data_IF_816993559899
#
_entry.id   IF_816993559899
#
_cell.length_a   1.000
_cell.length_b   1.000
_cell.length_c   1.000
_cell.angle_alpha   90.00
_cell.angle_beta   90.00
_cell.angle_gamma   90.00
#
_symmetry.space_group_name_H-M   'P 1'
#
loop_
_entity.id
_entity.type
_entity.pdbx_description
1 polymer ?
#
# COMPACT_ATOMS: atom_id res chain seq x y z
N UNK A 1 1.35 -8.76 2.95
CA UNK A 1 0.08 -8.71 2.49
C UNK A 1 0.43 -8.01 1.00
N UNK A 2 0.24 -8.65 -0.02
CA UNK A 2 0.06 -7.97 -1.74
C UNK A 2 -0.87 -7.72 -2.04
N UNK A 3 -0.99 -6.53 -2.98
CA UNK A 3 -2.49 -6.80 -3.82
C UNK A 3 -1.72 -5.53 -5.15
N UNK A 4 -2.87 -6.52 -6.15
CA UNK A 4 -2.44 -5.69 -7.92
C UNK A 4 -3.67 -4.94 -7.59
N UNK A 5 -3.26 -3.54 -8.20
CA UNK A 5 -4.68 -2.54 -7.96
C UNK A 5 -4.61 -1.51 -8.84
N UNK A 6 -6.34 -1.19 -9.32
CA UNK A 6 -6.23 -0.05 -10.14
C UNK A 6 -6.64 1.33 -9.59
N UNK A 7 -5.93 2.42 -9.31
CA UNK A 7 -6.08 3.04 -8.79
C UNK A 7 -7.48 4.11 -9.78
N UNK A 8 -8.23 4.65 -9.23
CA UNK A 8 -9.19 5.01 -10.13
C UNK A 8 -9.48 6.94 -9.74
N UNK A 9 -8.34 7.68 -10.49
CA UNK A 9 -8.66 9.07 -10.29
C UNK A 9 -10.13 9.56 -10.66
N UNK A 10 -10.35 10.70 -10.37
CA UNK A 10 -12.16 11.31 -10.67
C UNK A 10 -11.63 11.84 -12.14
N UNK A 11 -10.68 11.92 -13.42
CA UNK A 11 -10.11 11.80 -14.56
C UNK A 11 -10.75 10.55 -15.24
N UNK A 12 -10.72 9.58 -14.52
CA UNK A 12 -11.60 8.10 -15.00
C UNK A 12 -10.34 7.71 -15.40
N UNK A 13 -8.70 8.43 -15.36
CA UNK A 13 -7.49 7.31 -15.84
C UNK A 13 -7.67 6.35 -14.80
N UNK A 14 -6.82 5.55 -15.15
CA UNK A 14 -6.03 4.23 -14.48
C UNK A 14 -4.82 3.81 -14.26
N UNK A 15 -4.64 3.94 -12.87
CA UNK A 15 -3.16 4.43 -12.14
C UNK A 15 -2.92 2.34 -12.14
N UNK A 16 -2.30 1.50 -12.82
CA UNK A 16 -1.41 0.01 -12.29
C UNK A 16 -0.94 0.18 -11.30
N UNK A 17 -0.99 -0.30 -10.06
CA UNK A 17 0.33 -0.11 -9.03
C UNK A 17 -0.11 -1.56 -8.58
N UNK A 18 1.24 -2.03 -8.13
CA UNK A 18 1.30 -3.56 -7.62
C UNK A 18 1.87 -2.98 -5.93
N UNK A 19 1.31 -3.27 -5.07
CA UNK A 19 1.81 -3.03 -3.77
C UNK A 19 2.26 -4.29 -2.77
N UNK A 20 3.02 -4.01 -1.43
CA UNK A 20 3.30 -4.75 -1.07
C UNK A 20 3.71 -4.59 0.40
N UNK A 21 3.18 -4.94 1.53
CA UNK A 21 3.18 -4.53 3.22
C UNK A 21 4.30 -5.77 3.91
N UNK A 22 5.10 -5.66 4.22
CA UNK A 22 5.70 -6.76 5.19
C UNK A 22 5.63 -6.70 6.81
N UNK A 23 5.16 -7.01 7.21
CA UNK A 23 4.95 -6.76 9.30
C UNK A 23 6.64 -7.75 9.24
N UNK A 24 7.51 -6.91 10.10
CA UNK A 24 8.15 -8.04 11.03
C UNK A 24 8.92 -7.42 12.63
N UNK A 25 8.47 -8.39 13.40
CA UNK A 25 8.85 -8.39 14.26
C UNK A 25 10.09 -7.35 15.12
N UNK A 26 10.42 -6.20 16.11
CA UNK A 26 11.33 -5.63 16.70
C UNK A 26 11.33 -5.22 17.83
N UNK A 27 12.33 -4.50 18.65
CA UNK A 27 12.46 -4.58 19.63
C UNK A 27 11.04 -3.65 20.19
N UNK A 28 10.11 -3.71 20.91
CA UNK A 28 9.34 -3.34 21.00
C UNK A 28 8.01 -3.05 20.44
N UNK A 29 8.02 -3.85 19.20
CA UNK A 29 6.33 -3.65 19.14
C UNK A 29 6.93 -4.48 16.77
N UNK A 30 6.27 -4.14 15.95
CA UNK A 30 6.63 -4.79 14.52
C UNK A 30 6.71 -3.34 14.11
N UNK A 31 7.52 -3.52 12.57
CA UNK A 31 7.89 -2.13 11.76
C UNK A 31 6.94 -2.60 10.51
N UNK A 32 6.20 -2.00 10.05
CA UNK A 32 5.89 -2.06 8.43
C UNK A 32 6.38 -1.72 7.32
N UNK A 33 7.35 -2.78 6.32
CA UNK A 33 7.48 -2.27 5.14
C UNK A 33 6.88 -2.47 4.17
N UNK A 34 6.68 -0.95 3.68
CA UNK A 34 6.01 -0.90 2.54
C UNK A 34 6.63 -0.76 1.19
N UNK A 35 5.99 -1.05 -0.15
CA UNK A 35 6.31 -0.92 -1.16
C UNK A 35 5.49 -1.03 -2.22
N UNK A 36 5.80 0.27 -3.27
CA UNK A 36 4.31 0.33 -4.07
C UNK A 36 5.30 0.82 -5.57
N UNK A 37 5.13 -0.22 -6.27
CA UNK A 37 5.04 0.08 -8.24
C UNK A 37 4.16 0.69 -8.39
N UNK A 38 4.17 1.70 -9.15
CA UNK A 38 3.38 2.68 -9.68
C UNK A 38 3.37 1.98 -11.48
N UNK A 39 2.47 2.03 -12.14
CA UNK A 39 2.85 1.57 -13.28
C UNK A 39 2.67 0.03 -13.90
N UNK A 40 2.81 -0.55 -13.09
CA UNK A 40 3.07 -2.02 -12.61
C UNK A 40 1.80 -3.10 -12.50
N UNK A 41 1.77 -4.07 -12.77
CA UNK A 41 0.77 -5.49 -12.63
C UNK A 41 1.20 -6.48 -12.54
N UNK A 42 0.85 -7.58 -11.79
CA UNK A 42 1.10 -8.99 -11.82
C UNK A 42 -0.35 -9.60 -12.36
N UNK A 43 0.35 -9.86 -13.84
CA UNK A 43 -0.29 -10.77 -14.75
C UNK A 43 0.29 -12.23 -15.10
N UNK A 44 -0.02 -12.97 -14.89
CA UNK A 44 0.08 -14.34 -14.99
C UNK A 44 1.30 -14.99 -13.91
N UNK A 45 1.34 -14.35 -12.89
CA UNK A 45 2.19 -14.30 -11.92
C UNK A 45 3.53 -13.73 -12.43
N UNK A 46 4.03 -12.44 -13.59
CA UNK A 46 4.68 -11.99 -13.80
C UNK A 46 4.76 -10.42 -13.46
N UNK A 47 5.84 -9.71 -13.47
CA UNK A 47 5.13 -8.33 -12.94
C UNK A 47 5.61 -7.71 -14.61
N UNK A 48 4.37 -6.80 -14.90
CA UNK A 48 4.33 -6.63 -16.51
C UNK A 48 4.15 -5.02 -16.09
N UNK A 49 4.87 -4.72 -17.22
CA UNK A 49 4.86 -2.72 -17.13
C UNK A 49 3.82 -2.44 -17.76
N UNK A 50 2.99 -1.59 -17.61
CA UNK A 50 0.96 -1.03 -18.28
C UNK A 50 1.40 -0.01 -18.48
N UNK A 51 2.84 0.97 -18.56
CA UNK A 51 3.02 2.41 -18.87
C UNK A 51 3.94 2.29 -19.88
N UNK A 52 3.94 3.28 -20.89
CA UNK A 52 4.98 3.32 -21.77
C UNK A 52 6.68 3.58 -21.05
N UNK A 53 7.73 3.21 -22.08
CA UNK A 53 8.69 3.79 -21.59
C UNK A 53 9.15 5.02 -21.35
N UNK A 54 9.72 5.84 -20.71
CA UNK A 54 10.16 7.23 -20.07
C UNK A 54 8.83 7.62 -19.79
N UNK A 55 7.55 6.83 -19.56
CA UNK A 55 6.91 7.86 -18.61
C UNK A 55 7.08 7.67 -16.99
N UNK A 56 7.09 8.78 -16.26
CA UNK A 56 7.27 9.50 -14.87
C UNK A 56 6.04 9.76 -14.03
N UNK A 57 5.67 9.12 -12.73
CA UNK A 57 4.24 9.69 -12.79
C UNK A 57 4.59 11.18 -11.72
N UNK A 58 3.86 11.79 -12.29
CA UNK A 58 3.85 13.23 -11.62
C UNK A 58 4.23 12.93 -9.79
N UNK A 59 5.21 14.23 -9.79
CA UNK A 59 6.12 14.20 -8.25
C UNK A 59 4.72 14.01 -6.88
N UNK A 60 3.97 14.77 -7.28
CA UNK A 60 2.73 15.22 -6.38
C UNK A 60 2.10 13.80 -5.77
N UNK A 61 1.83 13.17 -6.86
CA UNK A 61 0.86 12.00 -7.47
C UNK A 61 1.77 10.80 -5.96
N UNK A 62 2.77 11.06 -6.43
CA UNK A 62 4.04 9.92 -5.61
C UNK A 62 4.21 10.24 -3.93
N UNK A 63 4.00 11.42 -3.90
CA UNK A 63 3.97 12.29 -2.38
C UNK A 63 2.59 11.89 -1.86
N UNK A 64 1.39 12.33 -2.57
CA UNK A 64 0.64 11.82 -1.87
C UNK A 64 0.16 10.44 -1.45
N UNK A 65 0.65 9.40 -2.20
CA UNK A 65 0.76 7.95 -1.88
C UNK A 65 1.39 7.68 -1.05
N UNK A 66 2.48 8.10 -0.65
CA UNK A 66 3.43 8.03 0.69
C UNK A 66 2.61 8.66 1.67
N UNK A 67 2.58 9.77 1.35
CA UNK A 67 1.63 10.50 2.66
C UNK A 67 0.51 9.88 3.29
N UNK A 68 -0.35 8.96 2.11
CA UNK A 68 -1.61 8.46 2.24
C UNK A 68 -1.21 7.24 3.34
N UNK A 69 0.28 6.50 2.87
CA UNK A 69 0.53 5.35 3.10
C UNK A 69 0.95 5.60 5.08
N UNK A 70 1.85 6.64 4.99
CA UNK A 70 2.55 6.82 6.56
C UNK A 70 1.36 7.22 7.46
N UNK A 71 0.29 8.19 6.94
CA UNK A 71 -0.81 8.78 8.01
C UNK A 71 -1.78 7.61 8.54
N UNK A 72 -1.97 6.45 7.78
CA UNK A 72 -2.99 5.39 7.68
C UNK A 72 -2.13 4.74 8.36
N UNK A 73 -0.94 4.58 8.31
CA UNK A 73 -0.20 3.21 9.02
C UNK A 73 0.01 3.75 10.60
N UNK A 74 0.67 5.51 10.74
CA UNK A 74 0.95 5.52 12.07
C UNK A 74 -0.71 5.84 12.46
N UNK A 75 -1.29 6.42 11.95
CA UNK A 75 -2.95 6.35 13.03
C UNK A 75 -3.20 4.90 13.32
N UNK A 76 -2.63 3.89 12.87
CA UNK A 76 -3.10 2.07 12.73
C UNK A 76 -2.19 1.54 14.30
N UNK A 77 -1.07 2.15 13.84
CA UNK A 77 0.01 1.96 15.05
C UNK A 77 -0.52 2.42 16.06
N UNK A 78 -1.32 4.14 16.54
CA UNK A 78 -1.41 4.23 17.71
C UNK A 78 -2.72 3.25 18.39
N UNK A 79 -3.32 2.63 17.62
CA UNK A 79 -4.87 2.09 17.80
C UNK A 79 -4.69 0.50 17.69
N UNK A 80 -4.08 0.07 16.88
CA UNK A 80 -3.99 -1.34 16.86
C UNK A 80 -4.09 -2.23 17.70
N UNK A 81 -3.13 -1.97 19.24
CA UNK A 81 -2.81 -2.56 19.95
C UNK A 81 -3.90 -2.79 20.60
N UNK A 82 -4.92 -1.79 21.08
CA UNK A 82 -5.99 -1.54 22.38
C UNK A 82 -7.38 -2.38 21.62
N UNK A 83 -7.09 -1.72 20.09
CA UNK A 83 -8.44 -2.91 19.56
C UNK A 83 -7.99 -3.95 18.99
N UNK A 84 -6.95 -4.77 18.64
CA UNK A 84 -6.88 -5.88 19.34
C UNK A 84 -6.83 -6.63 20.07
N UNK A 85 -7.09 -6.19 21.27
CA UNK A 85 -7.12 -6.67 23.22
C UNK A 85 -8.85 -6.42 23.13
N UNK A 86 -9.56 -5.60 22.20
CA UNK A 86 -10.89 -5.33 22.45
C UNK A 86 -11.72 -6.58 21.74
N UNK A 87 -11.30 -6.52 20.47
CA UNK A 87 -11.63 -7.50 19.31
C UNK A 87 -11.31 -8.64 19.00
N UNK A 88 -9.96 -9.05 18.93
CA UNK A 88 -9.14 -10.54 18.70
C UNK A 88 -10.17 -11.61 18.83
N UNK A 89 -11.28 -11.71 19.90
CA UNK A 89 -12.08 -12.98 20.19
C UNK A 89 -13.49 -12.83 19.92
N UNK A 90 -13.78 -11.44 19.40
CA UNK A 90 -14.96 -11.40 19.08
C UNK A 90 -15.50 -11.32 16.99
N UNK A 91 -14.67 -11.90 16.96
CA UNK A 91 -14.94 -12.51 15.72
C UNK A 91 -15.95 -13.60 15.05
N UNK A 92 -17.48 -13.49 15.52
CA UNK A 92 -18.58 -13.77 15.17
C UNK A 92 -18.65 -13.99 13.23
#
# INVERSE_FOLDING_TARGET
MCANVLILPEDGSKIPVVMTHMARDIEGGCELRSRFWMGYQIIDKKAQKMIPDGVVFPENVVAELLGHNFAEFTNLAAILPQVYAEENDRWA
#
